data_IF_304108567814
#
_entry.id   IF_304108567814
#
_cell.length_a   1.000
_cell.length_b   1.000
_cell.length_c   1.000
_cell.angle_alpha   90.00
_cell.angle_beta   90.00
_cell.angle_gamma   90.00
#
_symmetry.space_group_name_H-M   'P 1'
#
loop_
_entity.id
_entity.type
_entity.pdbx_description
1 polymer ?
#
# COMPACT_ATOMS: atom_id res chain seq x y z
N UNK A 1 -21.39 5.69 -18.16
CA UNK A 1 -20.06 6.32 -18.38
C UNK A 1 -19.54 5.90 -17.07
N UNK A 2 -18.34 5.45 -17.03
CA UNK A 2 -18.24 5.09 -15.34
C UNK A 2 -17.58 6.68 -15.18
N UNK A 3 -17.98 6.76 -13.60
CA UNK A 3 -17.49 8.01 -12.85
C UNK A 3 -15.87 8.60 -12.75
N UNK A 4 -15.17 9.38 -13.11
CA UNK A 4 -13.82 9.34 -13.47
C UNK A 4 -13.43 9.50 -12.08
N UNK A 5 -12.70 8.69 -11.87
CA UNK A 5 -11.56 9.27 -10.28
C UNK A 5 -9.64 9.51 -10.97
N UNK A 6 -9.14 10.34 -10.05
CA UNK A 6 -7.70 10.63 -9.88
C UNK A 6 -7.19 9.75 -9.39
N UNK A 7 -6.14 9.20 -10.21
CA UNK A 7 -4.89 8.18 -8.95
C UNK A 7 -3.41 8.38 -9.29
N UNK A 8 -2.64 9.28 -8.48
CA UNK A 8 -1.59 9.75 -7.83
C UNK A 8 -0.71 8.65 -7.27
N UNK A 9 0.24 7.96 -7.90
CA UNK A 9 0.76 6.62 -7.69
C UNK A 9 2.13 6.75 -7.77
N UNK A 10 2.81 5.84 -6.84
CA UNK A 10 4.53 6.09 -7.11
C UNK A 10 4.90 5.54 -5.74
N UNK A 11 6.63 5.13 -5.80
CA UNK A 11 7.12 5.12 -5.17
C UNK A 11 7.29 5.97 -4.05
N UNK A 12 7.45 5.12 -2.58
CA UNK A 12 7.68 6.24 -1.25
C UNK A 12 9.07 7.56 -1.85
N UNK A 13 8.66 8.66 -0.83
CA UNK A 13 9.66 9.59 -1.17
C UNK A 13 9.33 10.42 -2.25
N UNK A 14 8.58 9.71 -3.28
CA UNK A 14 8.78 10.54 -4.62
C UNK A 14 7.73 11.91 -4.81
N UNK A 15 6.83 12.27 -3.94
CA UNK A 15 6.27 13.32 -3.66
C UNK A 15 4.66 13.56 -3.61
N UNK A 16 3.80 12.48 -4.20
CA UNK A 16 2.79 11.76 -4.26
C UNK A 16 1.69 12.94 -3.17
N UNK A 17 1.99 12.91 -1.71
CA UNK A 17 0.96 14.07 -1.26
C UNK A 17 0.95 15.22 -1.47
N UNK A 18 1.93 15.76 -1.70
CA UNK A 18 1.86 17.39 -2.40
C UNK A 18 1.47 17.70 -3.86
N UNK A 19 1.57 16.58 -4.69
CA UNK A 19 0.49 16.52 -6.26
C UNK A 19 -0.71 16.30 -6.03
N UNK A 20 -1.12 15.32 -4.84
CA UNK A 20 -2.51 15.24 -4.41
C UNK A 20 -3.34 16.35 -4.19
N UNK A 21 -2.55 17.02 -3.35
CA UNK A 21 -3.11 18.40 -2.39
C UNK A 21 -3.27 19.42 -3.46
N UNK A 22 -2.49 19.32 -4.29
CA UNK A 22 -1.66 20.76 -5.73
C UNK A 22 -3.38 20.47 -6.57
N UNK A 23 -3.83 18.76 -6.68
CA UNK A 23 -4.65 18.25 -7.69
C UNK A 23 -6.34 18.65 -7.26
N UNK A 24 -5.87 18.33 -5.54
CA UNK A 24 -7.70 18.42 -5.58
C UNK A 24 -8.16 20.02 -4.97
N UNK A 25 -7.09 20.96 -5.17
CA UNK A 25 -7.38 22.14 -5.16
C UNK A 25 -7.52 23.00 -6.44
N UNK A 26 -7.05 22.45 -7.59
CA UNK A 26 -7.36 22.65 -8.39
C UNK A 26 -9.12 21.88 -9.12
N UNK A 27 -8.94 20.49 -8.51
CA UNK A 27 -10.31 20.13 -9.44
C UNK A 27 -11.58 19.95 -7.95
N UNK A 28 -11.13 21.25 -7.34
CA UNK A 28 -12.75 20.75 -5.84
C UNK A 28 -12.61 19.55 -5.34
N UNK A 29 -11.66 18.88 -5.04
CA UNK A 29 -11.18 17.37 -5.05
C UNK A 29 -11.29 16.99 -3.49
N UNK A 30 -11.30 15.79 -3.29
CA UNK A 30 -10.67 15.49 -1.99
C UNK A 30 -9.69 13.95 -2.12
N UNK A 31 -9.06 13.79 -1.22
CA UNK A 31 -7.86 12.87 -1.12
C UNK A 31 -8.19 12.08 -0.46
N UNK A 32 -8.14 10.30 -0.88
CA UNK A 32 -8.03 9.04 -0.25
C UNK A 32 -7.14 8.59 -0.15
N UNK A 33 -6.13 8.36 0.72
CA UNK A 33 -5.21 7.41 1.13
C UNK A 33 -5.55 6.35 0.81
N UNK A 34 -4.20 5.71 -0.20
CA UNK A 34 -4.42 4.13 -0.70
C UNK A 34 -2.55 3.72 -0.43
N UNK A 35 -2.76 3.87 1.11
CA UNK A 35 -1.25 3.68 1.95
C UNK A 35 -1.84 2.24 2.89
N UNK A 36 -1.33 1.48 3.16
CA UNK A 36 -1.32 0.35 3.86
C UNK A 36 -1.44 0.66 5.35
N UNK A 37 -0.46 1.77 5.63
CA UNK A 37 0.23 1.70 7.06
C UNK A 37 -0.71 3.31 7.48
N UNK A 38 -0.47 4.09 6.52
CA UNK A 38 -1.18 5.51 7.08
C UNK A 38 -2.77 5.31 7.92
N UNK A 39 -3.32 4.05 7.51
CA UNK A 39 -4.69 3.63 7.81
C UNK A 39 -4.74 3.53 9.80
N UNK A 40 -3.31 3.63 10.19
CA UNK A 40 -3.62 3.81 11.43
C UNK A 40 -3.19 4.58 12.49
N UNK A 41 -4.02 4.80 13.48
CA UNK A 41 -3.75 5.84 14.85
C UNK A 41 -2.55 5.59 15.26
N UNK A 42 -2.25 6.93 15.45
CA UNK A 42 -0.76 6.85 16.29
C UNK A 42 0.70 6.11 15.40
N UNK A 43 0.53 5.94 14.40
CA UNK A 43 1.37 5.80 13.40
C UNK A 43 1.59 6.84 12.25
N UNK A 44 2.20 7.91 12.54
CA UNK A 44 2.10 9.12 12.32
C UNK A 44 3.75 9.63 11.55
N UNK A 45 4.60 9.36 11.76
CA UNK A 45 6.05 9.78 11.74
C UNK A 45 6.57 8.37 10.96
N UNK A 46 6.51 7.33 11.41
CA UNK A 46 7.17 5.96 10.47
C UNK A 46 6.78 5.70 9.40
N UNK A 47 4.82 6.11 9.02
CA UNK A 47 4.38 5.90 7.90
C UNK A 47 4.60 7.64 7.15
N UNK A 48 4.71 8.77 7.44
CA UNK A 48 4.89 10.05 7.20
C UNK A 48 3.98 9.94 6.66
N UNK A 49 2.64 9.66 7.31
CA UNK A 49 1.28 10.88 7.50
C UNK A 49 1.27 12.34 6.98
N UNK A 50 0.56 12.76 5.99
CA UNK A 50 0.60 13.91 5.95
C UNK A 50 -0.13 14.95 6.79
N UNK A 51 1.09 15.89 7.30
CA UNK A 51 0.58 16.83 8.26
C UNK A 51 -0.84 17.42 7.66
N UNK A 52 -1.35 18.80 8.61
CA UNK A 52 -2.70 19.49 8.76
C UNK A 52 -1.96 20.48 7.83
N UNK A 53 -0.66 20.95 7.98
CA UNK A 53 -0.11 21.92 7.26
C UNK A 53 0.40 21.19 5.33
N UNK A 54 0.68 19.92 5.56
CA UNK A 54 0.74 18.99 4.17
C UNK A 54 -0.21 18.96 3.33
N UNK A 55 -1.89 19.00 4.22
CA UNK A 55 -3.07 18.83 3.77
C UNK A 55 -3.59 19.92 3.77
N UNK A 56 -3.11 21.18 3.55
CA UNK A 56 -3.43 22.40 3.27
C UNK A 56 -4.63 22.84 3.18
N UNK A 57 -5.68 22.49 4.24
CA UNK A 57 -6.90 22.24 4.25
C UNK A 57 -7.94 21.59 3.58
N UNK A 58 -7.36 20.80 2.49
CA UNK A 58 -8.08 19.65 1.73
C UNK A 58 -8.55 18.54 2.45
N UNK A 59 -9.40 18.09 2.45
CA UNK A 59 -10.03 16.57 3.19
C UNK A 59 -9.05 15.54 2.52
N UNK A 60 -9.11 15.18 3.38
CA UNK A 60 -7.92 13.50 3.54
C UNK A 60 -9.13 12.77 3.98
N UNK A 61 -8.92 11.35 3.34
CA UNK A 61 -10.25 10.29 3.98
C UNK A 61 -8.99 8.84 4.22
N UNK A 62 -9.26 8.13 5.04
CA UNK A 62 -8.40 6.65 5.29
C UNK A 62 -6.95 6.94 6.03
N UNK A 63 -7.14 8.05 6.43
CA UNK A 63 -5.96 8.27 7.61
C UNK A 63 -5.85 8.23 8.79
N UNK A 64 -5.70 7.30 9.54
CA UNK A 64 -5.60 7.34 10.93
C UNK A 64 -7.11 6.78 11.32
N UNK A 65 -7.34 5.80 10.73
CA UNK A 65 -8.76 5.42 11.13
C UNK A 65 -9.38 4.13 11.24
N UNK A 66 -8.34 3.42 11.41
CA UNK A 66 -7.93 2.02 12.13
C UNK A 66 -7.19 2.01 13.27
N UNK A 67 -7.73 0.90 14.56
CA UNK A 67 -6.81 0.90 15.43
C UNK A 67 -5.77 -0.14 15.15
N UNK A 68 -4.32 0.31 15.39
CA UNK A 68 -3.32 -0.41 15.37
C UNK A 68 -3.23 -2.30 16.14
N UNK A 69 -4.28 -2.87 16.91
CA UNK A 69 -4.49 -3.83 16.72
C UNK A 69 -4.74 -4.64 15.63
N UNK A 70 -5.74 -3.84 15.07
CA UNK A 70 -6.91 -4.42 13.81
C UNK A 70 -6.21 -4.98 12.62
N UNK A 71 -6.39 -5.99 11.78
CA UNK A 71 -5.91 -6.61 10.87
C UNK A 71 -6.38 -6.06 9.29
N UNK A 72 -5.48 -5.04 8.48
CA UNK A 72 -6.39 -4.45 7.33
C UNK A 72 -6.08 -5.69 6.19
N UNK A 73 -6.73 -6.17 5.21
CA UNK A 73 -6.52 -6.42 4.24
C UNK A 73 -7.44 -5.71 2.72
N UNK A 74 -6.54 -5.74 1.64
CA UNK A 74 -7.09 -5.00 0.60
C UNK A 74 -8.34 -4.65 0.50
N UNK A 75 -9.48 -6.19 0.52
CA UNK A 75 -10.74 -6.33 0.80
C UNK A 75 -11.51 -5.33 1.54
N UNK A 76 -11.05 -5.50 2.96
CA UNK A 76 -11.80 -4.83 4.01
C UNK A 76 -11.21 -2.71 3.73
N UNK A 77 -9.93 -2.37 2.93
CA UNK A 77 -9.98 -1.10 2.62
C UNK A 77 -10.65 -0.72 1.50
N UNK A 78 -10.79 -2.17 0.38
CA UNK A 78 -12.18 -1.26 -0.60
C UNK A 78 -13.46 -1.32 -0.25
N UNK A 79 -14.02 -2.29 1.18
CA UNK A 79 -15.14 -1.84 1.32
C UNK A 79 -15.27 -0.55 2.00
N UNK A 80 -14.40 -0.14 2.81
CA UNK A 80 -14.23 0.95 3.62
C UNK A 80 -14.22 2.64 2.59
N UNK A 81 -13.10 2.68 1.27
CA UNK A 81 -12.67 3.56 0.84
C UNK A 81 -13.91 3.45 -0.46
N UNK A 82 -14.43 2.72 -0.87
CA UNK A 82 -15.70 2.51 -2.23
C UNK A 82 -16.33 3.59 -1.66
N UNK A 83 -17.25 3.09 -0.60
CA UNK A 83 -18.64 4.10 0.07
C UNK A 83 -18.12 5.82 -0.46
N UNK A 84 -16.66 5.78 0.34
CA UNK A 84 -15.84 6.90 0.46
C UNK A 84 -16.07 7.42 -1.07
N UNK A 85 -15.22 7.34 -1.72
CA UNK A 85 -15.01 7.73 -3.59
C UNK A 85 -16.81 7.89 -3.98
N UNK A 86 -17.61 6.93 -3.80
CA UNK A 86 -19.02 7.26 -4.10
C UNK A 86 -19.58 8.39 -3.46
N UNK A 87 -19.34 8.77 -2.76
CA UNK A 87 -19.57 10.06 -1.42
C UNK A 87 -19.41 11.66 -2.49
N UNK A 88 -18.19 11.57 -2.64
CA UNK A 88 -17.17 12.49 -2.99
C UNK A 88 -17.71 12.61 -4.46
N UNK A 89 -18.03 11.98 -4.71
CA UNK A 89 -18.59 11.61 -6.92
C UNK A 89 -20.25 12.66 -6.70
N UNK A 90 -20.89 11.71 -5.83
CA UNK A 90 -22.28 12.60 -5.48
C UNK A 90 -22.40 13.75 -5.29
N UNK A 91 -21.53 14.29 -4.16
CA UNK A 91 -21.44 15.64 -4.34
C UNK A 91 -20.65 16.58 -5.15
N UNK A 92 -20.70 15.76 -6.25
CA UNK A 92 -19.72 16.56 -7.66
C UNK A 92 -18.45 16.75 -7.18
N UNK A 93 -17.64 16.36 -6.18
CA UNK A 93 -16.36 16.57 -6.29
C UNK A 93 -15.29 15.48 -7.12
N UNK A 94 -14.48 16.15 -7.04
CA UNK A 94 -13.27 14.92 -7.59
C UNK A 94 -12.26 14.02 -6.76
N UNK A 95 -12.92 12.12 -6.51
CA UNK A 95 -11.82 11.46 -6.08
C UNK A 95 -10.61 11.74 -5.95
N UNK A 96 -9.38 11.81 -5.00
CA UNK A 96 -8.00 11.59 -5.56
C UNK A 96 -7.62 10.12 -4.80
N UNK A 97 -7.50 9.50 -5.17
CA UNK A 97 -6.88 8.57 -4.91
C UNK A 97 -5.04 8.58 -4.54
N UNK A 98 -4.22 8.42 -3.15
CA UNK A 98 -3.25 9.00 -3.49
C UNK A 98 -2.39 7.86 -2.95
N UNK A 99 -1.19 7.09 -3.41
CA UNK A 99 -0.78 6.13 -2.62
C UNK A 99 0.58 5.16 -3.01
N UNK A 100 0.80 4.21 -2.78
CA UNK A 100 2.03 3.09 -3.65
C UNK A 100 1.90 1.91 -3.11
N UNK A 101 0.44 1.58 -2.57
CA UNK A 101 0.10 0.56 -2.26
C UNK A 101 -0.66 -0.19 -3.41
N UNK A 102 -0.46 -0.94 -4.19
CA UNK A 102 -1.19 -1.27 -5.66
C UNK A 102 -1.90 -2.10 -5.34
N UNK A 103 -2.01 -3.59 -4.91
CA UNK A 103 -2.80 -4.05 -4.71
C UNK A 103 -4.40 -3.24 -4.01
N UNK A 104 -4.08 -2.03 -2.90
CA UNK A 104 -5.10 -1.12 -2.64
C UNK A 104 -5.84 -0.41 -3.59
N UNK A 105 -4.89 0.25 -4.56
CA UNK A 105 -6.05 1.04 -5.83
C UNK A 105 -6.33 -0.15 -6.61
N UNK A 106 -6.15 -1.12 -6.93
CA UNK A 106 -6.60 -1.99 -8.00
C UNK A 106 -7.86 -2.49 -7.07
N UNK A 107 -7.60 -2.96 -5.69
CA UNK A 107 -8.96 -3.39 -5.37
C UNK A 107 -10.10 -1.93 -5.36
N UNK A 108 -10.32 -0.87 -5.24
CA UNK A 108 -11.10 0.28 -5.47
C UNK A 108 -11.28 0.34 -6.84
N UNK A 109 -10.24 0.65 -7.54
CA UNK A 109 -10.80 1.24 -8.95
C UNK A 109 -11.17 0.10 -9.83
N UNK A 110 -10.31 -1.75 -9.72
CA UNK A 110 -11.11 -2.27 -10.77
C UNK A 110 -12.29 -3.22 -10.20
N UNK A 111 -12.69 -2.79 -8.73
CA UNK A 111 -13.74 -3.24 -8.17
C UNK A 111 -13.57 -5.08 -8.17
N UNK A 112 -11.77 -5.33 -7.79
CA UNK A 112 -11.77 -7.12 -7.68
C UNK A 112 -12.42 -7.05 -6.13
N UNK A 113 -13.28 -8.57 -6.58
CA UNK A 113 -13.93 -9.50 -5.14
C UNK A 113 -12.30 -9.91 -4.87
N UNK A 114 -12.22 -10.20 -3.21
CA UNK A 114 -11.16 -11.32 -3.10
C UNK A 114 -11.53 -12.50 -2.25
N UNK A 115 -11.09 -14.22 -3.23
CA UNK A 115 -11.19 -15.08 -2.46
C UNK A 115 -11.30 -15.02 -0.73
N UNK A 116 -12.22 -15.71 -0.46
CA UNK A 116 -12.75 -15.98 0.82
C UNK A 116 -11.36 -16.47 1.74
N UNK A 117 -11.56 -16.32 3.10
CA UNK A 117 -10.22 -16.91 4.18
C UNK A 117 -10.23 -15.74 4.91
N UNK A 118 -10.73 -15.67 6.43
CA UNK A 118 -10.50 -14.88 7.60
C UNK A 118 -9.07 -14.92 7.77
N UNK A 119 -8.28 -13.59 7.91
CA UNK A 119 -7.25 -13.63 8.32
C UNK A 119 -7.33 -14.00 10.29
N UNK A 120 -6.52 -15.40 10.26
CA UNK A 120 -6.53 -15.50 12.02
C UNK A 120 -7.52 -16.61 11.83
N UNK A 121 -8.27 -17.12 10.38
CA UNK A 121 -9.07 -18.50 10.89
C UNK A 121 -8.44 -19.49 11.08
N UNK A 122 -9.57 -20.39 11.21
CA UNK A 122 -9.12 -22.15 12.05
C UNK A 122 -7.88 -22.62 10.89
N UNK A 123 -8.45 -22.67 9.56
CA UNK A 123 -7.47 -23.24 8.37
C UNK A 123 -6.32 -22.43 8.28
N UNK A 124 -6.09 -20.81 8.82
CA UNK A 124 -5.33 -20.78 8.64
C UNK A 124 -4.05 -20.91 10.08
N UNK A 125 -4.61 -20.75 10.96
CA UNK A 125 -3.73 -21.42 12.13
C UNK A 125 -3.46 -22.85 11.97
N UNK A 126 -4.25 -24.13 11.69
CA UNK A 126 -3.76 -25.57 11.25
C UNK A 126 -2.83 -25.36 9.74
N UNK A 127 -2.90 -24.20 8.81
CA UNK A 127 -1.48 -24.40 8.22
C UNK A 127 -0.08 -23.96 8.78
N UNK A 128 -0.47 -22.65 9.52
CA UNK A 128 0.73 -22.76 10.18
C UNK A 128 1.25 -23.78 10.99
N UNK A 129 0.40 -24.26 11.45
CA UNK A 129 1.09 -25.11 12.46
C UNK A 129 1.70 -26.56 12.21
N UNK A 130 1.10 -26.97 10.28
CA UNK A 130 1.58 -28.03 9.82
C UNK A 130 2.95 -27.37 9.03
N UNK A 131 3.49 -25.76 8.74
CA UNK A 131 4.60 -25.59 8.31
C UNK A 131 5.58 -25.50 9.43
N UNK A 132 5.07 -25.05 11.21
CA UNK A 132 5.96 -25.45 11.81
C UNK A 132 6.60 -26.84 12.02
N UNK A 133 5.84 -28.31 11.73
CA UNK A 133 6.21 -29.39 11.70
C UNK A 133 6.69 -30.07 10.84
N UNK A 134 6.42 -29.88 10.34
CA UNK A 134 6.77 -30.58 8.75
C UNK A 134 7.65 -29.59 7.62
N UNK A 135 7.57 -28.25 7.51
CA UNK A 135 7.98 -27.36 6.82
C UNK A 135 7.42 -26.97 5.61
N UNK A 136 7.88 -26.35 4.95
CA UNK A 136 7.02 -26.00 3.43
C UNK A 136 6.78 -27.03 2.85
N UNK A 137 7.52 -28.62 2.15
CA UNK A 137 7.08 -29.48 1.06
C UNK A 137 5.84 -29.95 1.19
N UNK A 138 5.59 -30.61 1.94
CA UNK A 138 4.27 -31.04 2.15
C UNK A 138 3.29 -29.66 1.59
N UNK A 139 2.82 -29.19 1.79
CA UNK A 139 2.11 -27.63 1.71
C UNK A 139 2.37 -27.62 0.34
N UNK A 140 3.68 -27.73 -0.37
CA UNK A 140 4.20 -27.17 -2.07
C UNK A 140 3.61 -28.52 -2.57
N UNK A 141 3.71 -29.52 -2.51
CA UNK A 141 3.31 -30.69 -3.04
C UNK A 141 1.35 -30.94 -2.78
N UNK A 142 0.47 -30.54 -1.64
CA UNK A 142 -0.78 -30.36 -1.57
C UNK A 142 -1.01 -29.71 -2.55
N UNK A 143 -0.50 -28.32 -2.65
CA UNK A 143 -0.77 -27.39 -4.03
C UNK A 143 -0.61 -27.67 -5.06
N UNK A 144 0.50 -28.09 -5.42
CA UNK A 144 0.50 -28.91 -6.67
C UNK A 144 -0.31 -30.04 -7.38
N UNK A 145 -1.17 -31.09 -5.87
CA UNK A 145 -2.68 -31.10 -6.37
C UNK A 145 -3.28 -30.71 -6.91
N UNK A 146 -3.75 -29.39 -6.24
CA UNK A 146 -4.98 -28.83 -5.94
C UNK A 146 -4.97 -27.47 -7.20
N UNK A 147 -3.60 -26.69 -7.04
CA UNK A 147 -3.55 -25.55 -7.81
C UNK A 147 -2.55 -25.78 -8.57
N UNK A 148 -1.66 -26.46 -9.63
CA UNK A 148 -0.75 -26.73 -10.38
C UNK A 148 -0.14 -25.26 -10.41
N UNK A 149 -1.09 -24.46 -11.38
CA UNK A 149 -0.90 -22.79 -12.34
C UNK A 149 0.01 -22.20 -11.19
N UNK A 150 -0.78 -22.19 -9.62
CA UNK A 150 0.05 -21.48 -8.64
C UNK A 150 1.11 -21.91 -8.05
N UNK A 151 1.18 -23.26 -8.22
CA UNK A 151 2.24 -24.32 -7.43
C UNK A 151 3.73 -23.63 -8.38
N UNK A 152 3.53 -23.66 -9.70
CA UNK A 152 4.36 -23.74 -10.82
C UNK A 152 4.89 -21.87 -11.01
N UNK A 153 4.35 -20.97 -10.61
CA UNK A 153 4.11 -19.48 -10.06
C UNK A 153 4.94 -19.34 -8.98
N UNK A 154 4.89 -19.41 -7.98
CA UNK A 154 5.14 -19.55 -6.85
C UNK A 154 6.45 -20.27 -6.16
N UNK A 155 7.56 -19.74 -5.78
CA UNK A 155 8.67 -20.32 -4.99
C UNK A 155 8.57 -20.54 -4.21
N UNK A 156 9.39 -21.53 -3.72
CA UNK A 156 9.29 -22.17 -1.90
C UNK A 156 9.62 -21.33 -0.68
N UNK A 157 9.98 -20.22 -0.79
CA UNK A 157 10.17 -19.26 0.32
C UNK A 157 8.97 -18.26 0.15
N UNK A 158 7.95 -18.33 -1.13
CA UNK A 158 6.96 -17.59 -0.95
C UNK A 158 5.83 -18.46 -0.11
N UNK A 159 6.29 -18.94 1.53
CA UNK A 159 5.11 -19.31 2.78
C UNK A 159 4.05 -19.01 2.56
N UNK A 160 4.16 -17.24 2.71
CA UNK A 160 3.17 -16.83 2.81
C UNK A 160 1.91 -17.01 1.95
N UNK A 161 2.18 -16.96 0.83
CA UNK A 161 1.25 -17.08 -0.71
C UNK A 161 1.27 -18.51 -0.82
N UNK A 162 1.64 -19.52 -0.78
CA UNK A 162 1.14 -20.58 -0.58
C UNK A 162 0.61 -21.33 0.51
N UNK A 163 0.84 -20.55 1.66
CA UNK A 163 -0.10 -20.78 2.82
C UNK A 163 -2.06 -20.34 2.05
N UNK A 164 -1.44 -19.15 1.69
CA UNK A 164 -3.09 -18.68 1.35
C UNK A 164 -3.56 -19.10 0.31
N UNK A 165 -2.88 -19.33 -0.86
CA UNK A 165 -3.53 -20.08 -1.78
C UNK A 165 -3.99 -21.77 -1.33
N UNK A 166 -3.53 -22.16 -0.44
CA UNK A 166 -4.14 -23.55 0.33
C UNK A 166 -5.29 -22.95 1.27
N UNK A 167 -5.37 -22.20 2.20
CA UNK A 167 -6.14 -21.54 3.19
C UNK A 167 -7.36 -21.42 2.03
N UNK A 168 -7.46 -20.20 0.90
CA UNK A 168 -8.79 -20.31 -0.20
C UNK A 168 -8.90 -21.73 -0.60
N UNK A 169 -8.39 -22.43 -0.83
CA UNK A 169 -9.20 -23.79 -1.65
C UNK A 169 -9.63 -24.97 -0.02
N UNK A 170 -8.98 -24.47 0.80
CA UNK A 170 -9.64 -25.62 1.90
C UNK A 170 -11.24 -25.03 2.65
N UNK A 171 -11.23 -23.69 2.54
CA UNK A 171 -11.75 -22.65 2.97
C UNK A 171 -13.28 -23.05 1.89
N UNK A 172 -13.14 -22.84 0.73
CA UNK A 172 -14.25 -22.34 -0.14
C UNK A 172 -14.07 -23.45 -1.32
N UNK A 173 -13.29 -24.42 -1.26
CA UNK A 173 -13.11 -25.86 -2.47
C UNK A 173 -12.45 -25.03 -4.05
N UNK A 174 -11.92 -24.01 -3.99
CA UNK A 174 -11.57 -22.86 -5.11
C UNK A 174 -10.69 -22.60 -5.03
N UNK A 175 -10.02 -22.88 -6.37
CA UNK A 175 -8.08 -22.26 -6.60
C UNK A 175 -8.40 -21.04 -6.50
N UNK A 176 -7.02 -20.36 -6.07
CA UNK A 176 -6.87 -19.27 -6.16
C UNK A 176 -6.56 -19.01 -7.49
N UNK A 177 -5.79 -19.32 -8.37
CA UNK A 177 -5.50 -19.85 -9.82
C UNK A 177 -7.10 -19.21 -10.72
N UNK A 178 -8.24 -20.02 -10.40
CA UNK A 178 -9.85 -19.93 -10.76
C UNK A 178 -10.45 -18.66 -10.79
N UNK A 179 -9.61 -18.43 -8.89
CA UNK A 179 -10.96 -17.24 -8.49
C UNK A 179 -10.49 -15.63 -9.58
N UNK A 180 -8.78 -15.75 -9.65
CA UNK A 180 -7.87 -14.70 -10.07
C UNK A 180 -8.35 -14.77 -12.00
N UNK A 181 -8.98 -15.44 -12.33
CA UNK A 181 -8.88 -16.02 -13.65
C UNK A 181 -10.39 -15.06 -13.97
N UNK A 182 -11.28 -15.76 -12.90
CA UNK A 182 -12.86 -15.02 -13.11
C UNK A 182 -12.78 -13.12 -13.18
N UNK A 183 -11.33 -12.98 -11.82
CA UNK A 183 -11.73 -11.38 -11.63
C UNK A 183 -10.96 -10.59 -12.43
N UNK A 184 -10.18 -11.32 -13.38
CA UNK A 184 -9.10 -10.78 -14.54
C UNK A 184 -9.78 -9.71 -15.49
N UNK A 185 -11.15 -10.40 -15.54
CA UNK A 185 -11.61 -9.34 -16.89
C UNK A 185 -13.41 -8.64 -16.65
N UNK A 186 -13.32 -8.22 -15.26
CA UNK A 186 -13.78 -7.61 -14.58
C UNK A 186 -14.04 -5.85 -15.19
N UNK A 187 -14.95 -5.44 -15.83
CA UNK A 187 -14.91 -3.96 -15.79
C UNK A 187 -14.83 -3.07 -14.58
N UNK A 188 -13.81 -2.19 -14.63
CA UNK A 188 -13.23 -1.21 -13.58
C UNK A 188 -14.88 -0.90 -13.13
N UNK A 189 -14.62 -0.80 -11.91
CA UNK A 189 -15.80 0.66 -11.37
C UNK A 189 -15.59 1.88 -11.22
N UNK A 190 -14.23 2.20 -11.53
CA UNK A 190 -13.84 3.94 -11.72
C UNK A 190 -13.61 3.52 -13.10
N UNK A 191 -14.00 4.85 -14.04
CA UNK A 191 -12.74 5.28 -15.10
C UNK A 191 -11.50 6.06 -14.24
N UNK A 192 -10.40 5.44 -14.11
CA UNK A 192 -8.87 5.76 -13.24
C UNK A 192 -8.14 6.88 -14.35
N UNK A 193 -7.79 8.23 -14.31
CA UNK A 193 -6.93 8.65 -14.78
C UNK A 193 -5.05 8.53 -13.90
N UNK A 194 -4.67 7.45 -14.33
CA UNK A 194 -3.20 7.52 -13.58
C UNK A 194 -1.95 8.35 -13.68
N UNK A 195 -1.45 9.33 -13.08
CA UNK A 195 -0.84 9.76 -12.67
C UNK A 195 0.62 9.10 -12.03
N UNK A 196 1.34 8.91 -12.30
CA UNK A 196 2.81 8.14 -12.09
C UNK A 196 3.86 9.74 -11.52
N UNK A 197 4.50 9.15 -10.73
CA UNK A 197 5.93 9.74 -10.39
C UNK A 197 7.27 8.99 -9.66
N UNK A 198 8.12 9.47 -10.59
CA UNK A 198 8.68 8.61 -10.29
C UNK A 198 10.06 9.49 -10.38
N UNK A 199 11.50 9.20 -10.14
CA UNK A 199 12.65 9.89 -10.61
C UNK A 199 13.72 8.94 -11.87
N UNK A 200 14.25 9.78 -12.66
CA UNK A 200 14.70 9.08 -13.88
C UNK A 200 15.99 8.33 -13.26
N UNK A 201 16.87 9.00 -12.44
CA UNK A 201 18.25 8.71 -11.84
C UNK A 201 17.52 8.38 -10.54
N UNK A 202 18.12 6.56 -10.05
CA UNK A 202 18.06 6.01 -8.57
C UNK A 202 18.63 6.59 -8.06
N UNK A 203 19.11 7.08 -7.89
CA UNK A 203 20.28 7.61 -6.67
C UNK A 203 19.76 8.68 -6.56
N UNK A 204 18.99 10.02 -7.11
CA UNK A 204 18.23 10.74 -6.29
C UNK A 204 17.27 10.32 -5.42
N UNK A 205 16.27 9.11 -6.21
CA UNK A 205 15.21 8.18 -5.42
C UNK A 205 15.95 7.78 -3.93
N UNK A 206 17.30 7.02 -4.09
CA UNK A 206 18.02 6.77 -3.05
C UNK A 206 17.91 7.97 -1.99
N UNK A 207 19.12 8.75 -2.34
CA UNK A 207 19.17 9.73 -1.51
C UNK A 207 17.93 10.21 -0.68
N UNK A 208 17.11 10.81 -1.44
CA UNK A 208 15.93 11.23 -0.58
C UNK A 208 14.85 10.30 -0.14
N UNK A 209 14.83 9.15 -0.28
CA UNK A 209 14.41 7.74 0.34
C UNK A 209 15.05 8.20 1.45
N UNK A 210 16.61 8.00 2.01
CA UNK A 210 17.58 8.04 2.91
C UNK A 210 17.38 9.01 3.77
N UNK A 211 17.30 10.26 3.31
CA UNK A 211 16.99 11.47 3.84
C UNK A 211 15.64 11.68 4.24
N UNK A 212 14.62 11.52 4.54
CA UNK A 212 13.60 10.55 4.84
C UNK A 212 13.08 10.03 6.15
N UNK A 213 13.71 9.05 6.09
CA UNK A 213 14.26 8.11 7.59
C UNK A 213 14.96 8.76 8.26
N UNK A 214 15.93 9.59 8.08
CA UNK A 214 16.48 10.62 9.03
C UNK A 214 16.11 11.44 9.19
N UNK A 215 14.87 12.34 8.69
CA UNK A 215 13.66 12.99 9.33
C UNK A 215 12.54 11.99 9.64
N UNK A 216 12.75 11.05 9.65
CA UNK A 216 11.42 10.36 10.95
C UNK A 216 12.05 10.16 12.26
N UNK A 217 13.47 9.75 11.90
CA UNK A 217 14.22 9.45 13.35
C UNK A 217 14.43 10.56 14.08
N UNK A 218 14.78 11.85 13.70
CA UNK A 218 14.75 12.71 14.28
C UNK A 218 13.52 13.39 14.82
N UNK A 219 12.52 13.43 14.19
CA UNK A 219 10.91 13.10 14.89
C UNK A 219 10.48 12.98 15.91
N UNK A 220 11.35 12.02 16.43
CA UNK A 220 10.81 10.87 17.39
C UNK A 220 9.93 9.54 16.87
N UNK A 221 10.92 8.95 15.58
CA UNK A 221 9.74 7.54 15.30
C UNK A 221 10.12 6.22 16.90
N UNK A 222 11.72 6.41 17.07
CA UNK A 222 11.96 5.46 18.12
C UNK A 222 10.48 5.56 19.32
N UNK A 223 10.21 7.15 19.91
CA UNK A 223 9.22 7.19 20.67
C UNK A 223 8.18 6.82 20.02
N UNK A 224 7.67 6.81 18.98
CA UNK A 224 6.31 6.97 18.59
C UNK A 224 6.26 5.14 18.80
N UNK A 225 7.25 4.36 18.13
CA UNK A 225 7.54 2.67 18.23
C UNK A 225 6.94 2.34 20.19
N UNK A 226 7.78 3.01 20.78
CA UNK A 226 7.58 3.10 21.99
C UNK A 226 6.58 3.13 22.94
N UNK A 227 5.77 3.92 22.59
CA UNK A 227 4.13 4.23 22.79
C UNK A 227 2.99 3.44 22.24
N UNK A 228 2.98 3.10 21.00
CA UNK A 228 2.10 2.00 20.73
C UNK A 228 2.69 0.44 21.46
N UNK A 229 3.65 0.12 21.94
CA UNK A 229 4.09 -0.97 22.78
C UNK A 229 3.43 -0.81 23.85
N UNK A 230 3.82 0.39 24.57
CA UNK A 230 3.21 0.93 25.99
C UNK A 230 1.50 0.55 25.87
N UNK A 231 0.99 1.08 24.63
CA UNK A 231 -0.67 0.94 24.69
C UNK A 231 -1.11 -0.66 24.66
N UNK A 232 0.00 -1.66 25.26
CA UNK A 232 -0.22 -2.93 24.89
C UNK A 232 -0.45 -3.36 23.72
N UNK A 233 -0.03 -2.79 22.43
CA UNK A 233 -0.35 -3.43 21.20
C UNK A 233 0.76 -4.19 20.69
N UNK A 234 0.12 -5.89 20.33
CA UNK A 234 1.13 -6.90 20.65
C UNK A 234 2.31 -6.66 19.06
N UNK A 235 3.56 -7.15 19.47
CA UNK A 235 4.81 -7.05 18.69
C UNK A 235 4.53 -7.66 17.28
N UNK A 236 3.54 -9.20 17.22
CA UNK A 236 3.29 -9.28 15.93
C UNK A 236 2.07 -8.72 15.12
N UNK A 237 1.69 -8.03 15.76
CA UNK A 237 0.19 -6.75 15.19
C UNK A 237 0.82 -6.43 13.70
N UNK A 238 -0.17 -6.33 12.77
CA UNK A 238 0.40 -5.68 11.19
C UNK A 238 0.95 -4.69 11.09
N UNK A 239 0.43 -3.75 12.23
CA UNK A 239 0.95 -2.69 12.28
C UNK A 239 2.56 -2.14 12.46
N UNK A 240 3.20 -2.83 13.65
CA UNK A 240 4.39 -3.20 13.78
C UNK A 240 5.45 -4.04 13.01
N UNK A 241 4.41 -4.27 12.17
CA UNK A 241 5.26 -5.12 11.02
C UNK A 241 5.73 -4.03 9.70
N UNK A 242 5.59 -3.08 9.69
CA UNK A 242 5.77 -2.14 8.82
C UNK A 242 7.00 -1.51 9.43
N UNK A 243 7.32 -0.92 8.12
CA UNK A 243 8.59 -0.89 7.59
C UNK A 243 9.27 0.79 9.07
N UNK A 244 10.32 0.60 9.49
CA UNK A 244 10.44 1.95 10.60
C UNK A 244 9.76 1.64 11.53
N UNK A 245 8.55 0.79 12.18
CA UNK A 245 8.32 0.36 13.18
C UNK A 245 9.10 -0.48 13.54
N UNK A 246 8.82 -2.25 12.73
CA UNK A 246 9.44 -3.44 13.01
C UNK A 246 11.08 -3.40 13.56
N UNK A 247 11.91 -2.69 12.48
CA UNK A 247 13.59 -2.52 12.86
C UNK A 247 13.58 -1.96 14.17
N UNK A 248 13.19 -1.18 15.01
CA UNK A 248 13.24 -0.48 16.09
C UNK A 248 12.88 -1.11 17.39
N UNK A 249 12.39 -2.52 17.15
CA UNK A 249 11.47 -3.20 18.49
C UNK A 249 12.97 -3.82 18.92
N UNK A 250 13.79 -3.88 18.23
CA UNK A 250 15.35 -4.76 18.32
C UNK A 250 15.93 -3.38 19.29
N UNK A 251 15.57 -2.46 18.76
CA UNK A 251 16.47 -1.29 19.91
C UNK A 251 16.36 -0.88 21.00
N UNK A 252 14.73 -1.13 21.04
CA UNK A 252 13.54 -0.78 22.69
C UNK A 252 14.04 -2.21 23.15
N UNK A 253 14.40 -3.30 23.10
CA UNK A 253 14.64 -4.78 23.87
C UNK A 253 16.45 -4.33 23.79
N UNK A 254 17.25 -3.62 23.58
CA UNK A 254 18.22 -3.73 23.92
C UNK A 254 19.62 -4.71 23.10
N UNK A 255 18.58 -4.98 22.27
CA UNK A 255 19.49 -6.26 20.98
C UNK A 255 19.94 -5.47 19.51
N UNK A 256 19.55 -4.50 19.54
CA UNK A 256 20.23 -3.57 18.55
C UNK A 256 20.41 -2.01 18.65
N UNK A 257 21.44 -1.35 17.96
CA UNK A 257 21.65 -0.05 17.59
C UNK A 257 20.60 0.61 17.03
N UNK A 258 20.51 2.43 17.34
CA UNK A 258 19.42 3.22 16.81
C UNK A 258 20.16 3.33 15.39
N UNK A 259 21.63 3.07 15.11
CA UNK A 259 22.29 3.29 13.76
C UNK A 259 21.97 2.02 13.17
N UNK A 260 22.06 0.72 13.52
CA UNK A 260 21.65 -0.50 13.06
C UNK A 260 20.25 -0.33 12.45
N UNK A 261 19.18 0.01 13.39
CA UNK A 261 18.22 0.12 12.64
C UNK A 261 18.05 0.93 11.43
N UNK A 262 18.14 2.32 11.98
CA UNK A 262 18.36 2.90 10.81
C UNK A 262 18.51 2.91 9.22
N UNK A 263 20.07 2.04 9.26
CA UNK A 263 20.26 1.39 8.12
C UNK A 263 19.54 0.22 7.70
N UNK A 264 18.83 -0.45 8.19
CA UNK A 264 17.75 -1.21 7.80
C UNK A 264 16.51 -1.32 7.14
N UNK A 265 16.15 0.01 8.16
CA UNK A 265 14.88 0.70 7.69
C UNK A 265 15.28 1.69 6.50
N UNK A 266 16.89 1.99 6.12
CA UNK A 266 16.84 3.13 4.63
C UNK A 266 17.02 1.78 3.83
N UNK A 267 18.00 0.24 3.59
CA UNK A 267 17.70 -0.92 3.04
C UNK A 267 16.37 -1.45 2.54
N UNK A 268 15.25 -1.21 3.34
CA UNK A 268 14.20 -2.08 3.39
C UNK A 268 13.16 -0.58 2.88
N UNK A 269 13.23 0.73 2.68
CA UNK A 269 12.53 1.44 2.05
C UNK A 269 12.99 1.44 0.95
N UNK A 270 14.33 1.15 0.47
CA UNK A 270 14.96 1.77 -0.98
C UNK A 270 13.94 -0.09 -1.44
N UNK A 271 13.90 -1.44 -0.68
CA UNK A 271 13.66 -2.52 -1.50
C UNK A 271 11.97 -2.40 -1.99
N UNK A 272 11.20 -1.42 -0.75
CA UNK A 272 9.84 -1.21 -1.03
C UNK A 272 9.56 -0.31 -2.08
N UNK A 273 10.01 0.54 -2.45
CA UNK A 273 10.47 1.66 -3.45
C UNK A 273 10.07 0.71 -4.51
N UNK A 274 11.26 0.03 -4.84
CA UNK A 274 11.55 -0.93 -5.83
C UNK A 274 10.18 -2.15 -6.18
N UNK A 275 9.76 -2.59 -4.92
CA UNK A 275 8.31 -3.10 -5.26
C UNK A 275 6.97 -2.72 -6.01
N UNK A 276 6.87 -1.36 -4.99
CA UNK A 276 5.80 -0.64 -5.89
C UNK A 276 5.95 -0.24 -6.89
N UNK A 277 7.23 0.18 -7.45
CA UNK A 277 7.32 0.54 -9.21
C UNK A 277 7.50 -1.30 -10.09
N UNK A 278 7.59 -2.21 -9.76
CA UNK A 278 7.36 -3.08 -10.30
C UNK A 278 6.13 -3.92 -10.57
N UNK A 279 4.89 -3.18 -9.14
CA UNK A 279 3.19 -3.50 -9.22
C UNK A 279 3.03 -2.54 -10.15
N UNK A 280 3.67 -0.93 -10.32
CA UNK A 280 2.75 -0.22 -10.84
C UNK A 280 2.93 -0.13 -12.30
N UNK A 281 4.48 -0.90 -12.64
CA UNK A 281 4.61 -0.80 -14.32
C UNK A 281 3.84 -2.08 -14.59
N UNK A 282 3.12 -2.73 -14.09
CA UNK A 282 2.66 -3.50 -14.55
C UNK A 282 0.70 -3.01 -15.39
N UNK A 283 0.37 -1.50 -15.12
CA UNK A 283 -0.65 -0.69 -15.47
C UNK A 283 -0.15 0.14 -16.51
N UNK A 284 -0.39 -0.54 -17.72
CA UNK A 284 0.09 0.67 -18.85
C UNK A 284 -0.89 2.05 -18.82
N UNK A 285 -1.90 2.35 -18.16
CA UNK A 285 -2.43 3.67 -18.78
C UNK A 285 -1.99 4.89 -17.58
N UNK A 286 -0.71 3.96 -16.90
CA UNK A 286 0.01 5.21 -15.63
C UNK A 286 0.46 6.00 -16.92
N UNK A 287 0.48 7.07 -16.58
CA UNK A 287 1.19 8.27 -17.08
C UNK A 287 1.91 8.94 -16.52
N UNK A 288 3.73 8.73 -16.64
CA UNK A 288 4.82 8.95 -15.74
C UNK A 288 5.44 10.31 -15.53
N UNK A 289 5.18 10.78 -14.77
CA UNK A 289 6.23 12.32 -14.59
C UNK A 289 7.03 11.92 -13.86
N UNK A 290 8.13 12.57 -14.35
CA UNK A 290 10.37 12.28 -14.82
C UNK A 290 10.32 13.27 -13.92
N UNK A 291 10.74 13.19 -12.67
CA UNK A 291 11.69 13.98 -12.06
C UNK A 291 13.02 14.06 -12.04
N UNK A 292 13.50 14.54 -12.38
CA UNK A 292 15.17 15.31 -12.32
C UNK A 292 16.00 15.27 -11.12
N UNK A 293 16.28 15.64 -10.94
CA UNK A 293 17.22 15.63 -9.35
C UNK A 293 16.34 16.40 -8.60
N UNK A 294 15.84 17.57 -8.46
CA UNK A 294 14.23 18.30 -7.88
C UNK A 294 13.43 18.13 -8.05
N UNK A 295 11.98 17.85 -7.77
CA UNK A 295 10.85 17.44 -7.89
C UNK A 295 10.15 19.36 -7.87
N UNK A 296 10.02 19.45 -9.38
CA UNK A 296 9.12 20.78 -9.99
C UNK A 296 7.62 20.35 -9.33
N UNK A 297 7.24 20.88 -8.48
CA UNK A 297 5.51 20.33 -8.62
C UNK A 297 4.77 21.75 -9.33
N UNK A 298 5.27 22.71 -9.99
CA UNK A 298 4.72 23.07 -11.02
C UNK A 298 4.46 22.60 -12.26
N UNK A 299 5.84 22.50 -12.62
CA UNK A 299 5.18 21.26 -14.09
C UNK A 299 4.68 20.12 -13.98
N UNK A 300 4.86 19.73 -12.72
CA UNK A 300 4.10 18.21 -12.48
C UNK A 300 2.61 18.98 -12.57
N UNK A 301 2.05 19.47 -12.25
CA UNK A 301 0.98 20.21 -12.02
C UNK A 301 0.43 20.33 -13.11
N UNK A 302 0.81 21.19 -13.76
CA UNK A 302 0.76 21.80 -15.38
C UNK A 302 0.80 20.06 -15.77
N UNK A 303 1.54 19.19 -16.03
CA UNK A 303 0.96 18.51 -16.89
C UNK A 303 0.20 17.50 -16.57
N UNK A 304 0.19 17.19 -15.27
CA UNK A 304 -0.85 16.78 -15.14
C UNK A 304 -2.44 17.01 -15.39
N UNK A 305 -2.43 18.26 -15.64
CA UNK A 305 -3.58 19.29 -15.94
C UNK A 305 -3.61 18.65 -17.65
N UNK A 306 -2.80 18.94 -18.31
CA UNK A 306 -2.93 18.46 -19.63
C UNK A 306 -3.19 16.82 -20.14
N UNK A 307 -2.71 16.04 -19.22
CA UNK A 307 -3.29 14.64 -19.21
C UNK A 307 -4.47 14.98 -18.57
N UNK A 308 -5.25 15.05 -17.91
CA UNK A 308 -6.63 15.11 -17.18
C UNK A 308 -7.52 15.72 -18.37
N UNK A 309 -7.41 16.99 -19.24
CA UNK A 309 -7.86 17.62 -19.86
C UNK A 309 -7.91 16.38 -21.33
N UNK A 310 -7.20 15.70 -21.23
CA UNK A 310 -7.37 14.72 -22.52
C UNK A 310 -7.81 13.82 -21.91
N UNK A 311 -8.06 13.22 -20.88
CA UNK A 311 -8.73 12.21 -20.69
C UNK A 311 -10.49 12.86 -19.86
N UNK A 312 -10.65 14.07 -20.13
CA UNK A 312 -12.34 14.63 -20.53
C UNK A 312 -12.53 14.90 -18.57
N UNK A 313 -11.62 15.13 -18.07
CA UNK A 313 -11.55 15.90 -16.49
C UNK A 313 -11.71 17.56 -16.64
N UNK A 314 -12.48 18.12 -16.06
CA UNK A 314 -12.42 19.63 -16.03
C UNK A 314 -12.95 20.15 -15.05
#
# INVERSE_FOLDING_TARGET
MAEKIICVVGPTACGKTKLGVLLAKRYDGEVVSADSMQIYKGMTIGTAAPTAEEMEGVPHHMIAVADPAEQWSAARYARAAVPIVDDILRRGKRPILVGGTGLWLDAVVQGRTFAGGHAGGAVRRELQAQLAREGIGPLLEELRQVDPEAAERLHPADEKRILRALEVYRETGKTISAHNAETRDLQPRYDAVWIGLQFRDRADMKTLSDRRVDAMVAAGLLEEVGQLLESGLPREATALQAIGYKEFLGVLDGTATVEEAVAEVKLRSRQYAKRQLTWLRRNPDIHWIWWEKDRDFARALQVSTVILAAAGVF
#
